data_IF_810608828714
#
_entry.id   IF_810608828714
#
_cell.length_a   1.000
_cell.length_b   1.000
_cell.length_c   1.000
_cell.angle_alpha   90.00
_cell.angle_beta   90.00
_cell.angle_gamma   90.00
#
_symmetry.space_group_name_H-M   'P 1'
#
loop_
_entity.id
_entity.type
_entity.pdbx_description
1 polymer ?
#
# COMPACT_ATOMS: atom_id res chain seq x y z
N UNK A 1 9.05 17.33 -6.18
CA UNK A 1 8.45 16.59 -7.23
C UNK A 1 7.77 14.51 -6.63
N UNK A 2 6.75 14.45 -7.07
CA UNK A 2 6.35 13.08 -6.72
C UNK A 2 7.16 12.80 -7.72
N UNK A 3 7.94 11.52 -6.84
CA UNK A 3 8.12 9.88 -7.97
C UNK A 3 7.80 9.33 -8.75
N UNK A 4 7.82 9.21 -10.17
CA UNK A 4 7.36 8.18 -10.80
C UNK A 4 7.22 7.24 -11.01
N UNK A 5 6.49 5.97 -11.28
CA UNK A 5 6.53 4.79 -11.01
C UNK A 5 5.77 3.98 -12.02
N UNK A 6 6.59 3.39 -13.29
CA UNK A 6 6.12 2.63 -14.12
C UNK A 6 6.34 1.30 -14.02
N UNK A 7 4.83 0.60 -13.90
CA UNK A 7 5.00 -0.69 -13.56
C UNK A 7 4.64 -1.15 -14.31
N UNK A 8 4.86 -3.04 -14.66
CA UNK A 8 4.25 -3.88 -15.76
C UNK A 8 3.96 -5.52 -14.79
N UNK A 9 2.64 -5.11 -15.42
CA UNK A 9 1.98 -6.89 -14.31
C UNK A 9 2.23 -8.23 -15.35
N UNK A 10 3.36 -8.00 -16.59
CA UNK A 10 3.54 -9.01 -17.48
C UNK A 10 5.03 -9.58 -16.32
N UNK A 11 5.50 -10.68 -16.40
CA UNK A 11 6.76 -11.70 -16.09
C UNK A 11 7.57 -11.55 -16.62
N UNK A 12 7.31 -11.45 -18.52
CA UNK A 12 8.48 -11.70 -19.35
C UNK A 12 9.15 -10.14 -19.49
N UNK A 13 8.51 -8.77 -19.27
CA UNK A 13 9.65 -8.13 -18.68
C UNK A 13 10.01 -7.63 -17.81
N UNK A 14 9.98 -8.43 -15.98
CA UNK A 14 10.51 -8.43 -14.86
C UNK A 14 11.61 -7.67 -15.06
N UNK A 15 12.08 -6.56 -15.31
CA UNK A 15 13.08 -5.78 -15.22
C UNK A 15 13.36 -5.56 -14.04
N UNK A 16 14.90 -5.70 -13.17
CA UNK A 16 15.00 -5.06 -12.47
C UNK A 16 14.80 -3.23 -11.80
N UNK A 17 14.01 -3.15 -11.02
CA UNK A 17 13.33 -1.46 -11.18
C UNK A 17 14.59 -0.65 -10.22
N UNK A 18 14.63 0.04 -10.28
CA UNK A 18 15.73 1.21 -9.54
C UNK A 18 14.85 1.95 -9.13
N UNK A 19 13.73 1.45 -9.09
CA UNK A 19 12.64 2.69 -8.02
C UNK A 19 12.52 2.12 -6.73
N UNK A 20 13.07 3.47 -5.65
CA UNK A 20 13.59 3.21 -4.39
C UNK A 20 12.09 4.63 -3.91
N UNK A 21 12.16 3.98 -2.76
CA UNK A 21 10.82 4.84 -1.65
C UNK A 21 11.57 4.56 -0.19
N UNK A 22 11.92 6.07 0.07
CA UNK A 22 12.99 6.27 1.54
C UNK A 22 11.81 6.67 3.03
N UNK A 23 11.63 5.97 3.61
CA UNK A 23 10.63 6.81 4.62
C UNK A 23 11.29 6.59 6.18
N UNK A 24 10.99 7.35 6.86
CA UNK A 24 11.80 6.97 8.57
C UNK A 24 10.40 6.73 9.25
N UNK A 25 11.01 5.78 10.72
CA UNK A 25 9.95 5.57 11.40
C UNK A 25 9.47 6.46 11.91
N UNK A 26 7.71 6.66 12.59
CA UNK A 26 7.46 8.10 13.15
C UNK A 26 6.82 9.22 12.03
N UNK A 27 7.42 8.97 10.77
CA UNK A 27 6.77 9.56 9.92
C UNK A 27 5.10 9.33 9.10
N UNK A 28 4.53 10.11 9.02
CA UNK A 28 2.67 9.44 9.31
C UNK A 28 1.93 9.97 7.40
N UNK A 29 2.62 10.84 7.45
CA UNK A 29 2.32 11.12 5.87
C UNK A 29 3.43 12.24 5.04
N UNK A 30 4.41 11.18 4.76
CA UNK A 30 5.66 11.78 4.11
C UNK A 30 5.76 11.20 3.04
N UNK A 31 5.30 10.03 2.28
CA UNK A 31 5.97 9.38 1.00
C UNK A 31 4.62 8.63 -0.17
N UNK A 32 4.35 9.56 -0.66
CA UNK A 32 3.48 9.52 -2.10
C UNK A 32 4.27 9.54 -3.33
N UNK A 33 3.80 8.45 -4.14
CA UNK A 33 3.94 8.48 -5.60
C UNK A 33 3.34 8.05 -6.72
N UNK A 34 3.47 8.47 -7.68
CA UNK A 34 3.30 8.76 -8.84
C UNK A 34 3.05 7.31 -9.69
N UNK A 35 1.95 6.66 -9.61
CA UNK A 35 1.82 5.52 -10.57
C UNK A 35 1.15 5.03 -11.70
N UNK A 36 1.39 4.42 -12.66
CA UNK A 36 1.33 4.07 -13.94
C UNK A 36 1.51 2.44 -13.96
N UNK A 37 0.22 1.75 -14.29
CA UNK A 37 0.43 0.32 -14.50
C UNK A 37 0.15 -0.06 -15.70
N UNK A 38 1.39 -1.12 -16.33
CA UNK A 38 1.21 -0.80 -17.81
C UNK A 38 1.11 -2.78 -17.83
N UNK A 39 0.37 -3.19 -18.93
CA UNK A 39 0.83 -4.85 -19.25
C UNK A 39 0.94 -4.76 -21.08
N UNK A 40 2.51 -5.24 -20.81
CA UNK A 40 3.50 -5.34 -21.77
C UNK A 40 3.66 -4.39 -22.47
N UNK A 41 3.79 -2.95 -21.15
CA UNK A 41 4.25 -1.59 -22.21
C UNK A 41 3.20 -0.66 -22.11
N UNK A 42 1.74 -1.40 -22.37
CA UNK A 42 0.43 -0.57 -22.90
C UNK A 42 -0.19 -0.23 -21.53
N UNK A 43 -0.98 0.76 -21.28
CA UNK A 43 -1.68 1.20 -20.36
C UNK A 43 -2.33 0.08 -20.16
N UNK A 44 -2.60 -0.08 -18.72
CA UNK A 44 -3.29 -1.21 -17.96
C UNK A 44 -4.62 -0.92 -17.26
N UNK A 45 -5.98 -0.62 -17.23
CA UNK A 45 -7.20 0.00 -17.24
C UNK A 45 -7.65 -0.82 -15.87
N UNK A 46 -7.76 -0.19 -15.12
CA UNK A 46 -7.72 -0.12 -13.80
C UNK A 46 -9.54 -0.40 -13.46
N UNK A 47 -10.71 0.00 -14.24
CA UNK A 47 -12.15 0.34 -14.12
C UNK A 47 -12.74 -1.28 -13.90
N UNK A 48 -13.34 -0.93 -12.37
CA UNK A 48 -13.52 -2.57 -11.45
C UNK A 48 -12.87 -3.10 -11.43
N UNK A 49 -11.67 -2.15 -10.71
CA UNK A 49 -10.47 -3.43 -10.34
C UNK A 49 -10.07 -2.69 -8.89
N UNK A 50 -9.74 -3.24 -7.84
CA UNK A 50 -8.69 -2.59 -6.67
C UNK A 50 -7.59 -3.03 -6.99
N UNK A 51 -7.03 -1.90 -6.32
CA UNK A 51 -5.42 -2.23 -6.48
C UNK A 51 -4.97 -1.94 -4.60
N UNK A 52 -3.95 -3.03 -4.21
CA UNK A 52 -2.83 -2.91 -3.64
C UNK A 52 -2.08 -2.78 -3.32
N UNK A 53 -1.24 -2.17 -2.58
CA UNK A 53 -0.02 -2.46 -2.06
C UNK A 53 0.23 -3.55 -0.96
N UNK A 54 1.18 -4.68 -1.12
CA UNK A 54 1.59 -5.25 -0.56
C UNK A 54 3.13 -5.55 -0.51
N UNK A 55 3.46 -5.96 0.91
CA UNK A 55 5.00 -5.59 1.63
C UNK A 55 5.22 -6.74 2.54
N UNK A 56 6.28 -7.15 3.05
CA UNK A 56 6.56 -7.91 3.79
C UNK A 56 7.50 -7.29 4.39
N UNK A 57 8.11 -6.42 5.83
CA UNK A 57 8.71 -5.78 6.18
C UNK A 57 9.84 -6.87 7.36
N UNK A 58 11.15 -5.52 7.23
CA UNK A 58 12.24 -6.60 7.97
C UNK A 58 11.78 -7.27 8.83
N UNK A 59 10.84 -7.64 9.68
CA UNK A 59 10.74 -8.34 10.51
C UNK A 59 9.74 -9.01 10.74
N UNK A 60 9.51 -9.27 9.20
CA UNK A 60 8.20 -10.39 8.97
C UNK A 60 7.17 -10.58 9.40
N UNK A 61 6.81 -9.19 9.51
CA UNK A 61 5.15 -8.34 9.58
C UNK A 61 4.89 -7.86 8.05
N UNK A 62 3.47 -8.00 7.65
CA UNK A 62 2.94 -7.73 6.54
C UNK A 62 2.14 -6.71 6.58
N UNK A 63 2.10 -5.69 5.35
CA UNK A 63 1.44 -4.67 5.35
C UNK A 63 0.53 -4.99 3.55
N UNK A 64 -1.10 -5.35 3.58
CA UNK A 64 -1.83 -5.01 3.16
C UNK A 64 -2.72 -3.87 3.02
N UNK A 65 -2.47 -2.94 2.11
CA UNK A 65 -3.44 -1.49 1.77
C UNK A 65 -3.68 -1.26 0.54
N UNK A 66 -4.95 -0.91 0.48
CA UNK A 66 -5.61 -0.22 -1.11
C UNK A 66 -6.15 1.38 -0.23
N UNK A 67 -5.80 1.99 1.25
CA UNK A 67 -6.42 2.82 1.39
C UNK A 67 -5.81 4.46 1.00
N UNK A 68 -3.94 4.04 0.64
CA UNK A 68 -3.27 4.81 0.34
C UNK A 68 -3.92 5.01 -1.07
N UNK A 69 -4.49 4.15 -1.89
CA UNK A 69 -4.62 4.26 -3.12
C UNK A 69 -5.62 5.24 -3.73
N UNK A 70 -5.48 6.51 -4.28
CA UNK A 70 -5.79 7.33 -5.05
C UNK A 70 -5.67 7.45 -6.84
N UNK A 71 -6.86 6.92 -7.27
CA UNK A 71 -7.00 6.57 -8.41
C UNK A 71 -7.31 8.04 -9.17
N UNK A 72 -6.41 8.21 -10.36
CA UNK A 72 -6.21 9.33 -10.84
C UNK A 72 -6.81 9.29 -12.61
N UNK A 73 -6.30 8.59 -13.14
CA UNK A 73 -7.43 7.69 -14.32
C UNK A 73 -7.19 6.27 -14.94
N UNK A 74 -8.86 5.80 -14.62
CA UNK A 74 -8.36 4.31 -14.36
C UNK A 74 -8.44 3.65 -15.89
N UNK A 75 -8.66 4.35 -16.85
CA UNK A 75 -8.66 4.24 -18.20
C UNK A 75 -7.18 4.01 -18.54
N UNK A 76 -6.26 4.57 -17.80
CA UNK A 76 -4.24 4.86 -18.28
C UNK A 76 -3.94 4.06 -16.85
N UNK A 77 -4.54 3.38 -15.93
CA UNK A 77 -3.95 2.72 -15.00
C UNK A 77 -3.02 3.69 -13.98
N UNK A 78 -3.76 4.70 -14.09
CA UNK A 78 -2.80 6.59 -13.51
C UNK A 78 -3.41 6.51 -12.07
N UNK A 79 -2.97 6.04 -10.79
CA UNK A 79 -3.02 6.33 -9.59
C UNK A 79 -2.10 7.19 -8.76
N UNK A 80 -2.18 7.91 -7.71
CA UNK A 80 -1.26 7.52 -6.87
C UNK A 80 -1.31 7.24 -5.39
N UNK A 81 -0.27 6.58 -4.83
CA UNK A 81 -0.05 5.86 -3.85
C UNK A 81 0.55 6.79 -2.36
N UNK A 82 -0.43 7.25 -1.01
CA UNK A 82 0.40 7.14 -0.06
C UNK A 82 1.17 6.15 0.75
N UNK A 83 1.93 5.75 0.94
CA UNK A 83 2.31 5.02 2.30
C UNK A 83 1.57 5.23 3.25
N UNK A 84 1.35 4.17 3.76
CA UNK A 84 0.45 4.38 5.42
C UNK A 84 2.14 3.88 6.10
N UNK A 85 2.09 4.54 7.59
CA UNK A 85 3.22 4.84 8.40
C UNK A 85 3.57 3.13 8.92
N UNK A 86 2.85 2.16 8.87
CA UNK A 86 3.04 1.14 9.42
C UNK A 86 4.00 0.41 8.51
N UNK A 87 4.23 0.61 7.01
CA UNK A 87 4.85 0.55 6.35
C UNK A 87 6.45 0.73 6.99
N UNK A 88 6.37 1.83 7.57
CA UNK A 88 8.16 2.01 7.47
C UNK A 88 8.22 1.61 9.38
N UNK A 89 7.49 1.50 10.14
CA UNK A 89 7.33 0.62 11.46
C UNK A 89 8.55 0.07 11.74
N UNK A 90 9.09 -0.89 10.71
CA UNK A 90 10.78 -2.13 10.74
C UNK A 90 11.14 -1.65 10.38
N UNK A 91 12.77 -0.50 11.15
CA UNK A 91 13.95 -0.18 10.33
C UNK A 91 14.24 -1.28 9.73
N UNK A 92 14.60 -1.21 8.43
CA UNK A 92 15.74 -1.55 7.50
C UNK A 92 15.01 -1.64 6.00
N UNK A 93 15.75 -2.57 4.90
CA UNK A 93 15.19 -2.83 3.44
C UNK A 93 13.82 -3.82 3.98
N UNK A 94 12.60 -3.26 2.89
CA UNK A 94 11.56 -4.07 2.81
C UNK A 94 11.76 -5.47 2.38
N UNK A 95 11.08 -6.48 2.72
CA UNK A 95 11.77 -7.55 1.97
C UNK A 95 11.17 -8.09 0.92
N UNK A 96 9.83 -7.37 0.67
CA UNK A 96 9.13 -8.03 -0.81
C UNK A 96 8.28 -6.44 -0.89
N UNK A 97 8.20 -5.61 -1.71
CA UNK A 97 7.45 -4.50 -2.14
C UNK A 97 6.77 -4.64 -3.80
N UNK A 98 5.54 -4.61 -3.57
CA UNK A 98 4.64 -4.64 -5.14
C UNK A 98 3.67 -4.03 -4.89
N UNK A 99 2.81 -3.62 -6.12
CA UNK A 99 1.36 -3.66 -6.49
C UNK A 99 0.48 -4.81 -6.74
N UNK A 100 -0.88 -4.87 -6.41
CA UNK A 100 -1.28 -6.19 -6.68
C UNK A 100 -2.90 -5.96 -7.47
N UNK A 101 -3.32 -5.79 -8.42
CA UNK A 101 -4.57 -5.47 -9.01
C UNK A 101 -5.46 -6.73 -8.96
N UNK A 102 -6.57 -6.63 -8.77
CA UNK A 102 -7.85 -8.07 -8.19
C UNK A 102 -9.16 -7.41 -8.52
N UNK A 103 -9.78 -8.37 -8.76
CA UNK A 103 -11.73 -8.10 -9.44
C UNK A 103 -12.05 -9.47 -8.56
N UNK A 104 -12.70 -9.19 -7.77
CA UNK A 104 -13.52 -10.41 -6.75
C UNK A 104 -13.16 -11.12 -6.29
N UNK A 105 -11.46 -11.54 -6.28
CA UNK A 105 -10.62 -12.82 -6.61
C UNK A 105 -10.93 -13.98 -7.47
N UNK A 106 -11.34 -13.15 -8.79
CA UNK A 106 -11.87 -13.81 -10.29
C UNK A 106 -10.48 -13.47 -11.23
N UNK A 107 -9.74 -12.42 -10.70
CA UNK A 107 -8.59 -12.14 -11.23
C UNK A 107 -7.70 -11.69 -10.19
N UNK A 108 -6.53 -12.03 -10.20
CA UNK A 108 -5.18 -11.05 -9.91
C UNK A 108 -4.14 -10.92 -10.87
N UNK A 109 -3.14 -9.44 -10.67
CA UNK A 109 -2.11 -9.46 -11.31
C UNK A 109 -1.25 -8.55 -10.64
N UNK A 110 0.20 -8.90 -10.41
CA UNK A 110 0.69 -8.10 -9.81
C UNK A 110 2.15 -7.74 -10.57
N UNK A 111 2.82 -5.99 -10.30
CA UNK A 111 4.01 -5.58 -10.40
C UNK A 111 5.09 -6.29 -10.54
N UNK A 112 6.09 -5.94 -10.72
CA UNK A 112 7.40 -6.05 -10.47
C UNK A 112 7.93 -5.66 -8.98
N UNK A 113 8.93 -6.15 -7.87
CA UNK A 113 8.99 -5.60 -7.08
C UNK A 113 9.71 -4.14 -7.30
N UNK A 114 9.24 -3.75 -5.75
CA UNK A 114 10.34 -1.97 -5.93
C UNK A 114 11.40 -2.13 -4.67
N UNK A 115 11.85 -1.35 -3.93
CA UNK A 115 13.00 -1.01 -3.08
C UNK A 115 12.20 -0.43 -2.07
N UNK A 116 11.98 -0.75 -1.32
CA UNK A 116 11.25 0.28 0.09
C UNK A 116 12.08 0.37 1.19
N UNK A 117 12.97 1.53 1.67
CA UNK A 117 13.56 1.10 2.85
C UNK A 117 13.06 2.37 3.87
N UNK A 118 12.82 1.65 5.34
CA UNK A 118 12.56 1.89 6.36
C UNK A 118 13.67 2.54 7.16
N UNK A 119 14.25 3.78 7.68
CA UNK A 119 15.24 4.20 8.68
C UNK A 119 14.57 4.48 10.17
N UNK A 120 15.48 4.28 11.02
CA UNK A 120 14.97 4.29 12.17
C UNK A 120 15.05 5.75 12.43
N UNK A 121 14.23 5.82 13.52
CA UNK A 121 14.30 7.49 14.00
C UNK A 121 15.53 7.47 14.93
N UNK A 122 15.34 8.92 15.83
CA UNK A 122 16.40 9.37 16.84
C UNK A 122 16.58 8.54 17.95
N UNK A 123 15.24 8.39 18.48
CA UNK A 123 14.31 7.94 20.11
C UNK A 123 14.28 6.27 20.04
N UNK A 124 13.74 5.26 18.82
CA UNK A 124 13.62 4.13 18.84
C UNK A 124 12.00 3.92 19.21
N UNK A 125 11.04 4.61 19.17
CA UNK A 125 9.90 4.56 20.23
C UNK A 125 8.12 5.18 19.58
N UNK A 126 8.30 5.24 18.44
CA UNK A 126 6.98 5.89 17.64
C UNK A 126 5.87 5.07 17.50
N UNK A 127 6.32 3.88 16.55
CA UNK A 127 5.59 2.77 16.13
C UNK A 127 5.84 1.42 16.47
N UNK A 128 4.60 0.82 17.14
CA UNK A 128 4.73 -0.96 17.21
C UNK A 128 4.73 -1.22 15.73
N UNK A 129 5.67 -2.18 15.58
CA UNK A 129 5.72 -2.93 13.85
C UNK A 129 4.65 -4.14 13.80
N UNK A 130 3.29 -4.10 13.56
CA UNK A 130 2.52 -5.44 13.15
C UNK A 130 2.11 -5.47 11.92
N UNK A 131 1.39 -6.49 11.56
CA UNK A 131 0.80 -7.14 10.37
C UNK A 131 -0.55 -5.91 10.11
N UNK A 132 -0.78 -5.14 9.03
CA UNK A 132 -1.26 -4.07 9.35
C UNK A 132 -2.53 -4.53 7.40
N UNK A 133 -3.26 -4.70 7.74
CA UNK A 133 -4.39 -5.15 7.07
C UNK A 133 -5.46 -3.72 6.45
N UNK A 134 -5.74 -3.26 5.60
CA UNK A 134 -6.16 -2.07 5.60
C UNK A 134 -8.03 -1.95 5.72
N UNK A 135 -8.67 -3.51 5.37
CA UNK A 135 -9.90 -3.49 4.93
C UNK A 135 -10.19 -4.13 6.39
N UNK A 136 -9.34 -4.86 7.07
CA UNK A 136 -9.81 -5.64 8.74
C UNK A 136 -9.37 -3.96 9.43
N UNK A 137 -8.80 -3.32 9.58
CA UNK A 137 -8.90 -1.75 10.53
C UNK A 137 -10.25 -1.14 9.85
N UNK A 138 -10.86 -1.06 9.00
CA UNK A 138 -11.75 -0.43 8.70
C UNK A 138 -12.88 -1.25 9.23
N UNK A 139 -13.27 -2.81 9.37
CA UNK A 139 -13.99 -3.50 9.81
C UNK A 139 -14.11 -3.28 11.67
N UNK A 140 -12.95 -3.13 11.89
CA UNK A 140 -13.14 -2.68 13.25
C UNK A 140 -13.78 -1.59 13.79
N UNK A 141 -13.20 -0.87 12.99
CA UNK A 141 -13.32 1.11 12.72
C UNK A 141 -14.87 0.70 12.79
N UNK A 142 -15.93 0.53 11.69
CA UNK A 142 -17.30 0.17 11.90
C UNK A 142 -18.09 -0.27 12.70
N UNK A 143 -17.19 -1.46 13.23
CA UNK A 143 -18.06 -2.37 14.66
C UNK A 143 -17.83 -1.21 15.56
N UNK A 144 -16.69 -0.62 16.01
CA UNK A 144 -16.73 -0.06 17.39
C UNK A 144 -17.76 1.39 16.97
N UNK A 145 -17.66 1.61 15.98
CA UNK A 145 -18.97 2.90 15.58
C UNK A 145 -20.29 2.38 16.20
N UNK A 146 -20.70 0.98 15.43
CA UNK A 146 -22.15 0.25 15.67
C UNK A 146 -22.39 0.29 17.76
N UNK A 147 -21.38 0.05 18.15
CA UNK A 147 -21.22 -0.32 19.47
C UNK A 147 -21.49 1.24 20.31
N UNK A 148 -20.76 1.98 19.88
CA UNK A 148 -20.94 3.43 20.57
C UNK A 148 -22.69 3.49 20.15
N UNK A 149 -23.07 3.88 18.85
CA UNK A 149 -24.60 3.85 18.57
C UNK A 149 -25.52 3.33 19.19
N UNK A 150 -25.29 1.82 19.61
CA UNK A 150 -25.97 0.99 20.32
C UNK A 150 -25.98 1.11 22.17
N UNK A 151 -24.66 1.95 22.13
CA UNK A 151 -24.55 2.09 24.14
C UNK A 151 -25.15 3.56 23.82
N UNK A 152 -25.36 4.23 23.06
CA UNK A 152 -26.08 5.46 23.41
C UNK A 152 -27.86 5.70 23.62
N UNK A 153 -27.95 4.25 22.34
CA UNK A 153 -29.58 4.29 22.28
C UNK A 153 -29.83 3.21 23.40
N UNK A 154 -29.27 2.44 24.08
CA UNK A 154 -29.80 2.03 25.37
C UNK A 154 -29.81 3.09 26.36
N UNK A 155 -29.03 3.97 26.69
CA UNK A 155 -29.61 5.07 27.47
C UNK A 155 -30.47 5.73 27.62
N UNK A 156 -31.31 5.66 26.77
CA UNK A 156 -32.94 6.12 26.78
C UNK A 156 -33.91 5.46 26.93
#
# INVERSE_FOLDING_TARGET
MKTTFVLDIQKDKYEYTSLIVTGRMGDLESNTVDVYIKNGGEPCPLTNLTVFYECVKPDDTAIRDKEGVNIIDAAKGHFTYTFPAEVFSAPGQVKRSFFSIEKDKTFRATTQDFLVISLRDALTGHIESETYISEFDKALEMVKGYRKEIDEANKR
#
